data_IF_708961135711
#
_entry.id   IF_708961135711
#
_cell.length_a   1.000
_cell.length_b   1.000
_cell.length_c   1.000
_cell.angle_alpha   90.00
_cell.angle_beta   90.00
_cell.angle_gamma   90.00
#
_symmetry.space_group_name_H-M   'P 1'
#
loop_
_entity.id
_entity.type
_entity.pdbx_description
1 polymer ?
#
# COMPACT_ATOMS: atom_id res chain seq x y z
N UNK A 1 0.47 7.38 12.01
CA UNK A 1 0.56 7.84 10.44
C UNK A 1 0.92 7.78 9.53
N UNK A 2 1.37 6.60 8.91
CA UNK A 2 2.45 7.01 7.44
C UNK A 2 1.98 7.72 6.44
N UNK A 3 2.91 8.48 5.82
CA UNK A 3 2.63 9.80 5.21
C UNK A 3 3.01 8.94 4.03
N UNK A 4 2.43 8.96 2.62
CA UNK A 4 2.33 8.43 1.24
C UNK A 4 2.73 9.94 0.89
N UNK A 5 4.42 9.72 0.34
CA UNK A 5 4.85 10.97 -0.07
C UNK A 5 5.29 10.91 -1.39
N UNK A 6 4.33 9.88 -2.24
CA UNK A 6 4.86 10.01 -3.79
C UNK A 6 4.22 10.83 -3.88
N UNK A 7 4.53 12.07 -4.81
CA UNK A 7 4.29 13.36 -5.83
C UNK A 7 3.25 12.63 -6.67
N UNK A 8 2.38 13.17 -6.65
CA UNK A 8 0.75 12.05 -7.51
C UNK A 8 1.28 13.48 -8.77
N UNK A 9 0.62 13.34 -9.93
CA UNK A 9 0.56 14.36 -10.96
C UNK A 9 -0.61 14.95 -11.18
N UNK A 10 -1.19 15.57 -10.82
CA UNK A 10 -2.34 16.91 -10.80
C UNK A 10 -2.75 17.38 -12.19
N UNK A 11 -3.48 18.17 -11.89
CA UNK A 11 -4.13 19.15 -13.34
C UNK A 11 -3.47 19.70 -13.96
N UNK A 12 -3.08 19.72 -15.21
CA UNK A 12 -2.58 20.64 -16.21
C UNK A 12 -3.26 22.13 -16.77
N UNK A 13 -4.80 21.57 -16.82
CA UNK A 13 -5.91 23.00 -17.18
C UNK A 13 -6.89 22.86 -15.64
N UNK A 14 -7.67 23.84 -15.79
CA UNK A 14 -9.27 23.51 -14.75
C UNK A 14 -10.25 23.40 -15.17
N UNK A 15 -10.68 22.46 -16.27
CA UNK A 15 -11.54 22.02 -16.93
C UNK A 15 -11.84 20.74 -17.26
N UNK A 16 -10.39 20.21 -17.72
CA UNK A 16 -10.33 18.23 -17.28
C UNK A 16 -9.83 17.94 -16.08
N UNK A 17 -10.59 16.96 -15.80
CA UNK A 17 -10.08 16.42 -14.43
C UNK A 17 -9.12 15.21 -14.75
N UNK A 18 -7.90 14.96 -13.81
CA UNK A 18 -6.97 14.74 -13.29
C UNK A 18 -6.96 13.20 -12.77
N UNK A 19 -7.36 11.91 -13.70
CA UNK A 19 -6.87 10.60 -12.92
C UNK A 19 -5.92 9.91 -12.26
N UNK A 20 -5.87 10.01 -11.13
CA UNK A 20 -4.56 9.25 -10.75
C UNK A 20 -5.16 7.65 -9.80
N UNK A 21 -4.62 7.03 -10.32
CA UNK A 21 -4.67 5.71 -10.09
C UNK A 21 -3.30 5.59 -8.93
N UNK A 22 -3.71 4.54 -7.61
CA UNK A 22 -3.19 4.57 -6.01
C UNK A 22 -2.73 3.25 -6.65
N UNK A 23 -1.71 2.86 -6.12
CA UNK A 23 -0.89 1.58 -6.53
C UNK A 23 0.21 1.87 -5.73
N UNK A 24 0.31 1.10 -4.22
CA UNK A 24 -0.90 0.05 -3.53
C UNK A 24 -1.89 0.70 -3.34
N UNK A 25 -3.05 0.35 -3.28
CA UNK A 25 -4.23 0.59 -2.79
C UNK A 25 -4.46 0.88 -1.09
N UNK A 26 -4.98 2.22 -1.10
CA UNK A 26 -4.89 2.52 0.40
C UNK A 26 -6.21 1.99 1.00
N UNK A 27 -6.05 1.98 2.14
CA UNK A 27 -6.93 1.10 3.67
C UNK A 27 -7.25 1.94 4.57
N UNK A 28 -7.54 3.30 4.37
CA UNK A 28 -8.18 4.37 5.59
C UNK A 28 -9.03 5.58 5.74
N UNK A 29 -9.15 5.27 7.20
CA UNK A 29 -10.75 6.14 7.77
C UNK A 29 -10.30 7.63 7.06
N UNK A 30 -9.27 8.28 7.07
CA UNK A 30 -9.20 9.74 6.87
C UNK A 30 -8.19 10.07 5.68
N UNK A 31 -8.11 10.72 4.74
CA UNK A 31 -7.38 10.99 3.59
C UNK A 31 -6.78 12.34 3.68
N UNK A 32 -6.03 12.70 3.66
CA UNK A 32 -5.29 14.35 3.46
C UNK A 32 -4.68 14.95 2.36
N UNK A 33 -5.16 15.66 1.59
CA UNK A 33 -4.60 16.13 0.24
C UNK A 33 -3.51 17.02 0.70
N UNK A 34 -2.08 16.97 0.35
CA UNK A 34 -1.43 18.53 0.65
C UNK A 34 -1.03 18.74 -0.77
N UNK A 35 -1.56 19.96 -1.41
CA UNK A 35 -1.33 20.81 -2.55
C UNK A 35 -0.14 21.12 -2.59
N UNK A 36 0.53 20.90 -4.01
CA UNK A 36 1.82 21.24 -4.47
C UNK A 36 1.82 21.74 -5.67
N UNK A 37 3.39 22.98 -6.04
CA UNK A 37 2.97 23.10 -7.19
C UNK A 37 4.08 23.82 -7.42
N UNK A 38 5.03 23.58 -8.16
CA UNK A 38 6.50 24.10 -8.41
C UNK A 38 6.68 25.73 -8.80
N UNK A 39 5.69 26.20 -9.48
CA UNK A 39 5.57 27.45 -9.87
C UNK A 39 4.03 28.29 -8.35
N UNK A 40 4.77 29.41 -7.81
CA UNK A 40 4.10 30.06 -6.87
C UNK A 40 2.84 30.81 -7.20
N UNK A 41 1.42 30.11 -7.33
CA UNK A 41 0.79 30.72 -7.65
C UNK A 41 -0.70 29.98 -6.61
N UNK A 42 -1.70 30.73 -6.92
CA UNK A 42 -2.51 29.89 -5.88
C UNK A 42 -3.25 28.98 -6.24
N UNK A 43 -3.20 27.73 -5.48
CA UNK A 43 -3.57 26.34 -5.74
C UNK A 43 -5.34 26.30 -5.32
N UNK A 44 -6.08 25.98 -6.42
CA UNK A 44 -7.52 25.39 -6.08
C UNK A 44 -7.82 23.72 -6.34
N UNK A 45 -8.38 22.94 -5.75
CA UNK A 45 -8.54 21.58 -5.84
C UNK A 45 -9.69 21.21 -5.80
N UNK A 46 -10.39 20.36 -6.52
CA UNK A 46 -11.42 19.67 -6.31
C UNK A 46 -11.68 18.14 -6.59
N UNK A 47 -11.58 17.50 -5.44
CA UNK A 47 -11.06 15.98 -5.38
C UNK A 47 -12.53 15.02 -4.93
N UNK A 48 -12.58 14.20 -5.72
CA UNK A 48 -13.44 12.90 -5.89
C UNK A 48 -12.36 11.74 -5.32
N UNK A 49 -12.59 10.69 -4.56
CA UNK A 49 -12.03 9.89 -4.07
C UNK A 49 -13.03 8.57 -4.72
N UNK A 50 -12.65 7.70 -5.33
CA UNK A 50 -13.09 6.70 -5.73
C UNK A 50 -12.66 5.14 -5.19
N UNK A 51 -13.64 4.71 -4.32
CA UNK A 51 -13.26 3.40 -3.64
C UNK A 51 -14.41 2.33 -3.07
N UNK A 52 -14.19 1.57 -2.04
CA UNK A 52 -15.30 0.74 -1.49
C UNK A 52 -14.94 0.78 -0.25
N UNK A 53 -15.97 -0.11 0.68
CA UNK A 53 -16.31 0.01 2.45
C UNK A 53 -15.36 -0.91 2.40
N UNK A 54 -14.52 -1.16 3.37
CA UNK A 54 -13.55 -2.47 4.31
C UNK A 54 -14.01 -2.86 5.09
N UNK A 55 -14.69 -4.40 4.17
CA UNK A 55 -15.66 -5.37 4.91
C UNK A 55 -14.85 -6.54 5.14
N UNK A 56 -13.87 -6.51 5.41
CA UNK A 56 -12.96 -7.88 6.23
C UNK A 56 -12.30 -7.43 7.82
N UNK A 57 -12.80 -6.16 8.01
CA UNK A 57 -12.51 -5.64 9.80
C UNK A 57 -11.05 -5.88 10.11
N UNK A 58 -9.91 -6.31 9.48
CA UNK A 58 -9.01 -6.45 9.98
C UNK A 58 -8.23 -4.86 9.78
N UNK A 59 -7.77 -4.52 11.23
CA UNK A 59 -7.34 -3.13 11.41
C UNK A 59 -5.46 -2.97 11.53
N UNK A 60 -5.05 -4.18 11.36
CA UNK A 60 -3.52 -4.89 11.20
C UNK A 60 -3.72 -6.31 11.85
N UNK A 61 -2.12 -6.14 11.26
CA UNK A 61 -1.49 -7.74 11.10
C UNK A 61 0.27 -8.06 11.85
N UNK A 62 0.39 -8.68 12.36
CA UNK A 62 1.74 -9.19 13.24
C UNK A 62 2.09 -10.08 12.42
N UNK A 63 3.69 -10.07 11.83
CA UNK A 63 4.47 -11.14 11.30
C UNK A 63 5.60 -11.33 11.27
N UNK A 64 6.24 -12.23 11.34
CA UNK A 64 7.91 -11.89 10.84
C UNK A 64 7.61 -11.77 9.66
N UNK A 65 8.86 -10.70 9.43
CA UNK A 65 9.04 -10.44 7.56
C UNK A 65 9.57 -11.54 6.85
N UNK A 66 9.19 -11.25 5.93
CA UNK A 66 9.59 -12.40 4.74
C UNK A 66 10.85 -12.59 4.33
N UNK A 67 11.55 -13.47 3.45
CA UNK A 67 12.91 -13.56 3.21
C UNK A 67 13.24 -12.95 2.55
N UNK A 68 14.41 -11.85 2.17
CA UNK A 68 14.43 -11.07 1.56
C UNK A 68 15.59 -12.38 0.40
N UNK A 69 15.26 -11.85 -1.09
CA UNK A 69 15.84 -12.15 -1.83
C UNK A 69 17.35 -12.40 -1.57
N UNK A 70 18.27 -13.63 -1.68
CA UNK A 70 19.98 -13.91 -1.33
C UNK A 70 20.77 -13.33 -2.36
N UNK A 71 20.34 -13.72 -4.12
CA UNK A 71 20.89 -14.06 -5.07
C UNK A 71 19.99 -13.16 -6.04
N UNK A 72 20.61 -12.41 -7.12
CA UNK A 72 20.03 -11.46 -8.18
C UNK A 72 19.52 -13.02 -9.08
N UNK A 73 17.81 -12.57 -9.05
CA UNK A 73 17.45 -13.75 -10.05
C UNK A 73 16.51 -14.78 -8.89
N UNK A 74 16.49 -14.56 -7.34
CA UNK A 74 15.36 -15.11 -6.40
C UNK A 74 14.99 -14.02 -5.80
N UNK A 75 13.26 -14.67 -5.72
CA UNK A 75 12.01 -13.59 -5.77
C UNK A 75 12.26 -12.93 -4.15
N UNK A 76 12.22 -11.88 -3.87
CA UNK A 76 12.20 -10.87 -2.72
C UNK A 76 10.71 -11.27 -1.92
N UNK A 77 10.56 -12.18 -0.34
CA UNK A 77 9.31 -12.27 -0.30
C UNK A 77 8.83 -11.49 0.71
N UNK A 78 9.29 -10.73 1.00
CA UNK A 78 9.22 -9.52 1.81
C UNK A 78 7.90 -8.75 1.52
N UNK A 79 7.09 -8.26 2.58
CA UNK A 79 5.84 -7.28 2.43
C UNK A 79 6.13 -6.25 2.10
N UNK A 80 6.79 -5.77 0.48
CA UNK A 80 7.08 -4.62 0.63
C UNK A 80 6.21 -3.29 0.81
N UNK A 81 5.03 -3.45 1.05
CA UNK A 81 3.58 -2.83 0.79
C UNK A 81 3.41 -2.53 1.96
N UNK A 82 4.41 -2.62 3.17
CA UNK A 82 4.08 -2.85 4.44
C UNK A 82 3.75 -1.30 4.83
N UNK A 83 2.38 -0.92 5.44
CA UNK A 83 2.41 0.40 5.83
C UNK A 83 2.62 0.83 7.49
N UNK A 84 2.82 -0.22 8.16
CA UNK A 84 3.27 -0.27 9.68
C UNK A 84 4.64 -0.15 10.03
N UNK A 85 5.36 -0.50 11.34
CA UNK A 85 6.36 -0.52 11.70
C UNK A 85 6.88 -1.73 11.38
N UNK A 86 8.29 -1.79 11.08
CA UNK A 86 8.88 -3.43 10.54
C UNK A 86 10.46 -2.65 11.92
N UNK A 87 10.56 -3.71 12.72
CA UNK A 87 11.37 -3.58 13.68
C UNK A 87 11.93 -5.34 13.88
N UNK A 88 13.68 -5.31 13.85
CA UNK A 88 14.19 -6.66 13.87
C UNK A 88 13.83 -7.69 13.23
N UNK A 89 13.22 -7.71 11.84
CA UNK A 89 12.39 -8.28 11.23
C UNK A 89 11.20 -8.96 11.49
N UNK A 90 10.48 -8.08 12.22
CA UNK A 90 9.16 -8.19 12.80
C UNK A 90 8.32 -7.20 12.16
N UNK A 91 7.26 -7.09 11.37
CA UNK A 91 6.38 -6.67 11.36
C UNK A 91 4.85 -6.15 11.88
N UNK A 92 4.49 -4.94 12.51
CA UNK A 92 3.43 -4.64 13.50
C UNK A 92 2.82 -3.31 12.87
N UNK A 93 1.26 -3.40 13.74
CA UNK A 93 0.37 -2.41 13.16
C UNK A 93 0.37 -1.87 12.27
N UNK A 94 0.45 -2.42 11.02
CA UNK A 94 -0.03 -2.01 9.57
C UNK A 94 -0.61 -3.41 9.29
N UNK A 95 -1.04 -2.88 7.93
CA UNK A 95 -1.54 -3.80 6.42
C UNK A 95 -0.59 -3.68 5.22
N UNK A 96 -1.07 -4.30 4.59
CA UNK A 96 0.52 -4.92 3.37
C UNK A 96 -0.29 -5.70 2.25
N UNK A 97 0.84 -6.53 1.55
CA UNK A 97 0.40 -7.38 0.78
C UNK A 97 -0.99 -8.53 1.10
N UNK A 98 -1.03 -8.97 2.12
CA UNK A 98 -1.64 -10.25 2.83
C UNK A 98 -3.37 -9.41 3.15
N UNK A 99 -3.86 -8.29 2.62
CA UNK A 99 -4.61 -7.45 2.73
C UNK A 99 -5.24 -6.69 1.39
N UNK A 100 -4.22 -6.68 0.48
CA UNK A 100 -4.44 -5.94 -0.57
C UNK A 100 -5.20 -6.37 -1.79
N UNK A 101 -5.93 -7.22 -1.31
CA UNK A 101 -7.07 -7.85 -1.96
C UNK A 101 -6.26 -8.98 -3.41
N UNK A 102 -5.28 -8.93 -3.66
CA UNK A 102 -4.79 -9.49 -5.07
C UNK A 102 -4.36 -11.11 -4.89
N UNK A 103 -3.90 -11.71 -5.47
CA UNK A 103 -3.54 -13.22 -5.64
C UNK A 103 -2.17 -12.74 -5.75
N UNK A 104 -1.46 -13.34 -5.43
CA UNK A 104 0.13 -13.83 -6.67
C UNK A 104 -0.50 -14.83 -7.66
N UNK A 105 1.23 -14.83 -8.51
CA UNK A 105 0.34 -15.95 -9.40
C UNK A 105 1.10 -17.75 -8.74
N UNK A 106 0.50 -18.62 -9.60
CA UNK A 106 1.12 -19.87 -9.18
C UNK A 106 2.53 -19.85 -8.69
N UNK A 107 3.39 -19.26 -9.93
CA UNK A 107 4.67 -19.22 -9.72
C UNK A 107 5.10 -18.26 -8.95
N UNK A 108 5.60 -18.33 -7.59
CA UNK A 108 6.44 -17.76 -6.66
C UNK A 108 7.64 -16.84 -7.04
N UNK A 109 8.23 -17.63 -8.40
CA UNK A 109 9.27 -16.72 -8.71
C UNK A 109 9.30 -15.73 -9.71
N UNK A 110 7.79 -15.26 -9.76
CA UNK A 110 7.50 -14.30 -11.05
C UNK A 110 6.80 -13.39 -9.90
N UNK A 111 7.65 -12.35 -10.57
CA UNK A 111 6.95 -11.33 -9.42
C UNK A 111 6.42 -10.07 -10.62
N UNK A 112 5.57 -10.42 -11.21
CA UNK A 112 4.62 -9.37 -12.31
C UNK A 112 4.48 -8.15 -11.81
N UNK A 113 3.99 -7.43 -10.78
CA UNK A 113 3.70 -6.31 -9.82
C UNK A 113 4.89 -5.60 -9.44
N UNK A 114 6.10 -5.97 -9.12
CA UNK A 114 7.04 -5.80 -8.29
C UNK A 114 6.78 -5.05 -6.81
N UNK A 115 5.13 -5.89 -6.12
CA UNK A 115 4.98 -5.73 -4.72
C UNK A 115 5.33 -7.15 -3.93
N UNK A 116 5.93 -8.18 -4.43
CA UNK A 116 6.43 -9.26 -3.91
C UNK A 116 5.77 -10.52 -4.21
N UNK A 117 6.46 -11.78 -4.27
CA UNK A 117 5.88 -13.05 -4.63
C UNK A 117 5.08 -13.98 -3.37
N UNK A 118 4.17 -14.24 -2.92
CA UNK A 118 3.19 -14.81 -1.89
C UNK A 118 3.41 -16.35 -1.93
N UNK A 119 4.35 -16.54 -0.85
CA UNK A 119 4.19 -17.82 -0.07
C UNK A 119 4.60 -17.57 1.67
N UNK A 120 3.02 -18.18 2.47
CA UNK A 120 3.57 -17.89 4.06
C UNK A 120 3.39 -18.83 4.96
N UNK A 121 4.93 -18.66 5.55
CA UNK A 121 4.82 -20.64 6.13
C UNK A 121 5.08 -20.15 7.65
N UNK A 122 4.39 -19.45 8.14
CA UNK A 122 4.55 -18.90 9.95
C UNK A 122 3.11 -17.86 10.23
N UNK A 123 3.26 -17.95 12.03
CA UNK A 123 1.96 -17.80 12.70
C UNK A 123 1.48 -16.28 12.05
N UNK A 124 0.59 -15.98 11.30
CA UNK A 124 0.16 -14.32 11.39
C UNK A 124 -0.88 -14.22 12.48
N UNK A 125 -0.60 -13.10 13.23
CA UNK A 125 -1.71 -12.74 13.75
C UNK A 125 -2.30 -11.30 13.58
N UNK A 126 -4.01 -11.49 13.27
CA UNK A 126 -4.82 -10.67 13.03
C UNK A 126 -5.60 -9.67 13.93
N UNK A 127 -5.63 -8.42 14.26
CA UNK A 127 -6.34 -7.73 14.88
C UNK A 127 -7.34 -7.25 13.88
N UNK A 128 -8.88 -7.80 15.14
CA UNK A 128 -9.62 -7.12 14.04
C UNK A 128 -10.73 -6.06 14.92
N UNK A 129 -11.49 -5.22 14.13
CA UNK A 129 -11.84 -3.73 14.48
C UNK A 129 -13.02 -4.32 15.12
N UNK A 130 -13.96 -3.89 16.47
CA UNK A 130 -14.91 -4.02 17.25
C UNK A 130 -16.04 -3.03 15.61
N UNK A 131 -16.77 -3.41 15.62
CA UNK A 131 -17.78 -3.07 14.44
C UNK A 131 -18.90 -2.38 15.39
#
# INVERSE_FOLDING_TARGET
>A
MKIFTTKLPGNTNTYTVAEQKVDPIIIASKIRFIPYSDHLRTVCMRVDILGCVWQEGVLSYSMPQGEASKAAGEPDLRDKSYDGLEEANWVTSGLGQLTDGRRGHDDFTVDYYGHGSGEFATPISFQEGRV
#
